data_IF_892708115023
#
_entry.id   IF_892708115023
#
_cell.length_a   1.000
_cell.length_b   1.000
_cell.length_c   1.000
_cell.angle_alpha   90.00
_cell.angle_beta   90.00
_cell.angle_gamma   90.00
#
_symmetry.space_group_name_H-M   'P 1'
#
loop_
_entity.id
_entity.type
_entity.pdbx_description
1 polymer ?
#
# COMPACT_ATOMS: atom_id res chain seq x y z
N UNK A 1 15.05 16.43 62.49
CA UNK A 1 14.25 17.34 61.31
C UNK A 1 13.48 16.02 61.46
N UNK A 2 12.36 16.24 61.38
CA UNK A 2 11.06 15.12 61.61
C UNK A 2 10.61 14.97 60.07
N UNK A 3 10.52 13.46 59.76
CA UNK A 3 9.83 13.29 58.44
C UNK A 3 8.71 13.66 58.85
N UNK A 4 7.60 13.45 57.66
CA UNK A 4 6.22 13.62 58.02
C UNK A 4 5.89 11.91 57.78
N UNK A 5 5.87 10.86 58.04
CA UNK A 5 5.55 9.64 57.97
C UNK A 5 4.06 9.66 58.12
N UNK A 6 3.24 9.95 56.91
CA UNK A 6 2.43 10.15 56.03
C UNK A 6 1.49 8.26 55.77
N UNK A 7 1.79 7.78 56.87
CA UNK A 7 0.81 6.06 56.59
C UNK A 7 -0.63 6.72 55.87
N UNK A 8 -0.98 6.75 54.89
CA UNK A 8 -2.15 6.70 54.62
C UNK A 8 -2.65 5.39 54.19
N UNK A 9 -3.72 4.51 54.75
CA UNK A 9 -3.48 3.15 53.81
C UNK A 9 -4.76 3.11 53.13
N UNK A 10 -5.05 4.19 52.77
CA UNK A 10 -5.88 4.21 51.43
C UNK A 10 -5.05 3.69 50.27
N UNK A 11 -5.39 2.57 50.14
CA UNK A 11 -5.08 1.90 48.52
C UNK A 11 -5.85 2.23 47.69
N UNK A 12 -5.33 3.12 46.61
CA UNK A 12 -6.04 3.69 45.52
C UNK A 12 -6.13 2.24 44.80
N UNK A 13 -7.20 2.17 44.81
CA UNK A 13 -8.08 0.67 43.60
C UNK A 13 -7.74 1.70 42.25
N UNK A 14 -7.20 1.54 41.24
CA UNK A 14 -7.08 2.47 40.02
C UNK A 14 -7.58 1.73 39.44
N UNK A 15 -9.08 1.76 39.11
CA UNK A 15 -9.13 0.43 37.87
C UNK A 15 -8.94 0.48 36.95
N UNK A 16 -8.62 -0.84 36.24
CA UNK A 16 -7.41 -0.87 35.03
C UNK A 16 -8.27 -0.47 33.87
N UNK A 17 -7.68 0.89 33.46
CA UNK A 17 -8.01 1.27 32.19
C UNK A 17 -8.36 0.49 31.54
N UNK A 18 -9.79 0.14 30.96
CA UNK A 18 -10.26 -0.29 29.73
C UNK A 18 -9.72 0.92 28.83
N UNK A 19 -8.63 0.77 28.14
CA UNK A 19 -8.09 0.86 26.55
C UNK A 19 -9.54 0.34 25.76
N UNK A 20 -10.16 1.40 25.60
CA UNK A 20 -11.19 1.07 23.91
C UNK A 20 -10.53 0.87 23.47
N UNK A 21 -10.19 -0.52 23.30
CA UNK A 21 -9.82 -0.44 21.82
C UNK A 21 -10.59 -0.92 21.33
N UNK A 22 -10.63 0.33 20.12
CA UNK A 22 -11.55 0.60 18.69
C UNK A 22 -10.38 0.07 18.26
N UNK A 23 -10.43 -1.64 18.54
CA UNK A 23 -10.48 -2.41 16.91
C UNK A 23 -11.49 -1.52 15.85
N UNK A 24 -11.29 -1.17 15.31
CA UNK A 24 -11.48 -0.49 14.24
C UNK A 24 -11.84 -1.54 12.94
N UNK A 25 -12.81 -2.62 13.64
CA UNK A 25 -13.66 -2.61 12.84
C UNK A 25 -14.48 -1.25 11.67
N UNK A 26 -13.56 -0.82 11.00
CA UNK A 26 -13.36 0.41 10.48
C UNK A 26 -14.77 -0.36 8.93
N UNK A 27 -16.23 0.15 9.51
CA UNK A 27 -16.99 -0.51 8.34
C UNK A 27 -16.46 0.32 7.21
N UNK A 28 -16.21 -0.57 6.67
CA UNK A 28 -15.98 -0.82 4.85
C UNK A 28 -17.44 -0.30 4.39
N UNK A 29 -18.11 0.79 4.69
CA UNK A 29 -19.35 1.65 4.54
C UNK A 29 -19.57 2.54 5.06
N UNK A 30 -18.72 3.36 5.45
CA UNK A 30 -18.90 4.78 4.95
C UNK A 30 -18.28 5.47 3.45
N UNK A 31 -19.38 6.27 2.44
CA UNK A 31 -19.42 6.10 1.39
C UNK A 31 -18.53 6.75 0.59
N UNK A 32 -17.23 6.05 0.06
CA UNK A 32 -16.20 6.32 -0.43
C UNK A 32 -16.50 7.77 -1.28
N UNK A 33 -15.70 8.74 -1.24
CA UNK A 33 -15.58 9.97 -1.84
C UNK A 33 -14.78 9.63 -3.14
N UNK A 34 -14.34 8.34 -3.23
CA UNK A 34 -13.79 7.33 -4.73
C UNK A 34 -14.96 7.97 -5.90
N UNK A 35 -14.82 7.87 -6.79
CA UNK A 35 -15.56 7.55 -8.03
C UNK A 35 -15.31 6.15 -8.13
N UNK A 36 -16.31 5.54 -9.46
CA UNK A 36 -16.41 4.53 -9.97
C UNK A 36 -14.80 3.87 -10.13
N UNK A 37 -13.87 4.65 -10.98
CA UNK A 37 -12.28 4.45 -11.60
C UNK A 37 -11.58 3.86 -10.86
N UNK A 38 -11.73 5.23 -9.64
CA UNK A 38 -10.91 5.65 -8.55
C UNK A 38 -11.02 3.74 -7.18
N UNK A 39 -12.31 3.72 -7.48
CA UNK A 39 -12.31 2.76 -6.47
C UNK A 39 -12.45 1.19 -6.87
N UNK A 40 -12.02 1.31 -8.77
CA UNK A 40 -11.79 -0.34 -8.76
C UNK A 40 -10.28 0.33 -8.81
N UNK A 41 -9.58 1.06 -9.02
CA UNK A 41 -8.15 0.93 -8.37
C UNK A 41 -7.16 0.89 -6.64
N UNK A 42 -8.59 1.51 -5.78
CA UNK A 42 -8.69 0.74 -4.81
C UNK A 42 -8.35 0.10 -4.28
N UNK A 43 -9.61 -1.08 -5.32
CA UNK A 43 -9.48 -2.26 -4.84
C UNK A 43 -8.59 -2.93 -5.49
N UNK A 44 -7.32 -2.71 -5.82
CA UNK A 44 -6.41 -3.68 -6.45
C UNK A 44 -5.36 -3.60 -5.62
N UNK A 45 -5.27 -2.13 -5.32
CA UNK A 45 -4.55 -1.74 -3.89
C UNK A 45 -4.76 -2.94 -2.88
N UNK A 46 -5.75 -2.56 -2.31
CA UNK A 46 -6.60 -3.89 -1.21
C UNK A 46 -5.68 -5.26 -1.13
N UNK A 47 -6.14 -5.62 -2.94
CA UNK A 47 -5.78 -7.22 -3.11
C UNK A 47 -4.43 -7.69 -2.68
N UNK A 48 -3.25 -6.00 -3.07
CA UNK A 48 -1.98 -6.40 -3.39
C UNK A 48 -1.66 -6.48 -1.99
N UNK A 49 -2.03 -5.48 -0.91
CA UNK A 49 -2.01 -5.80 0.28
C UNK A 49 -2.34 -6.44 1.06
N UNK A 50 -3.30 -6.80 0.86
CA UNK A 50 -3.82 -8.37 1.38
C UNK A 50 -2.80 -9.58 1.26
N UNK A 51 -2.31 -9.51 0.16
CA UNK A 51 -1.43 -10.65 -0.17
C UNK A 51 -0.17 -10.47 0.32
N UNK A 52 0.22 -8.99 0.05
CA UNK A 52 1.47 -8.90 1.53
C UNK A 52 1.32 -9.02 2.60
N UNK A 53 0.16 -8.63 3.32
CA UNK A 53 0.01 -9.13 4.67
C UNK A 53 0.11 -10.42 5.33
N UNK A 54 -0.71 -11.15 4.20
CA UNK A 54 -0.71 -12.91 4.52
C UNK A 54 0.52 -13.72 3.88
N UNK A 55 1.35 -13.23 3.46
CA UNK A 55 2.85 -13.53 2.83
C UNK A 55 2.10 -14.29 1.57
N UNK A 56 1.10 -14.12 0.75
CA UNK A 56 0.60 -14.95 -0.46
C UNK A 56 1.86 -14.15 -1.73
N UNK A 57 1.61 -14.82 -3.05
CA UNK A 57 1.86 -14.30 -4.40
C UNK A 57 1.46 -13.04 -4.33
N UNK A 58 1.98 -12.06 -4.63
CA UNK A 58 1.55 -10.52 -4.76
C UNK A 58 0.99 -10.65 -6.49
N UNK A 59 -0.11 -9.61 -6.34
CA UNK A 59 -0.65 -9.14 -7.55
C UNK A 59 0.37 -9.05 -8.62
N UNK A 60 0.39 -8.47 -9.92
CA UNK A 60 1.08 -7.53 -10.61
C UNK A 60 -0.11 -6.30 -10.70
N UNK A 61 1.16 -5.31 -10.05
CA UNK A 61 -0.62 -4.03 -9.94
C UNK A 61 -0.35 -3.45 -11.34
N UNK A 62 0.78 -3.47 -12.31
CA UNK A 62 0.71 -2.57 -13.66
C UNK A 62 0.02 -3.30 -14.87
N UNK A 63 -0.53 -5.44 -14.55
CA UNK A 63 -1.59 -5.58 -15.22
C UNK A 63 -2.78 -5.41 -14.28
N UNK A 64 -2.69 -5.68 -13.25
CA UNK A 64 -4.65 -5.68 -12.59
C UNK A 64 -4.88 -3.59 -12.75
N UNK A 65 -4.19 -2.65 -12.95
CA UNK A 65 -4.52 -1.39 -13.38
C UNK A 65 -4.88 -1.45 -14.63
N UNK A 66 -4.31 -2.18 -15.66
CA UNK A 66 -4.28 -2.11 -16.88
C UNK A 66 -5.73 -2.85 -17.26
N UNK A 67 -6.16 -3.99 -16.56
CA UNK A 67 -7.16 -4.94 -16.40
C UNK A 67 -8.11 -3.66 -16.17
N UNK A 68 -8.25 -3.30 -15.12
CA UNK A 68 -9.39 -2.23 -14.83
C UNK A 68 -9.41 -1.18 -15.60
N UNK A 69 -8.85 -0.66 -16.22
CA UNK A 69 -8.41 0.58 -17.14
C UNK A 69 -9.28 0.55 -18.49
N UNK A 70 -9.27 -1.21 -18.81
CA UNK A 70 -10.37 -1.55 -19.87
C UNK A 70 -11.49 -1.00 -19.60
N UNK A 71 -12.27 -1.04 -18.35
CA UNK A 71 -13.78 -0.86 -18.39
C UNK A 71 -14.02 0.34 -18.40
N UNK A 72 -12.84 1.60 -18.26
CA UNK A 72 -13.42 2.70 -18.20
C UNK A 72 -13.59 3.39 -19.57
N UNK A 73 -14.46 4.53 -19.42
CA UNK A 73 -14.51 5.14 -20.86
C UNK A 73 -13.84 6.24 -21.10
N UNK A 74 -11.74 5.58 -20.87
CA UNK A 74 -11.15 6.79 -21.05
C UNK A 74 -9.79 5.81 -21.31
N UNK A 75 -9.94 6.26 -22.87
CA UNK A 75 -8.79 5.45 -24.15
C UNK A 75 -7.79 6.01 -23.49
N UNK A 76 -7.39 7.59 -23.18
CA UNK A 76 -6.88 7.69 -23.29
C UNK A 76 -5.69 7.23 -21.58
N UNK A 77 -6.50 6.90 -20.83
CA UNK A 77 -5.99 6.18 -19.29
C UNK A 77 -5.92 4.60 -20.00
N UNK A 78 -6.46 3.83 -20.39
CA UNK A 78 -6.39 2.72 -21.14
C UNK A 78 -5.25 2.67 -21.96
N UNK A 79 -5.00 3.56 -22.99
CA UNK A 79 -3.27 3.54 -23.49
C UNK A 79 -1.90 4.11 -22.98
N UNK A 80 -2.19 4.66 -22.04
CA UNK A 80 -1.32 4.82 -21.23
C UNK A 80 -0.84 3.76 -20.09
N UNK A 81 -2.02 2.89 -19.84
CA UNK A 81 -0.88 1.61 -19.10
C UNK A 81 -1.12 0.77 -20.10
N UNK A 82 -1.29 0.55 -21.31
CA UNK A 82 -0.81 -0.44 -22.22
C UNK A 82 0.74 0.04 -22.37
N UNK A 83 0.89 1.17 -22.72
CA UNK A 83 2.17 1.99 -23.06
C UNK A 83 3.22 1.55 -21.95
N UNK A 84 2.79 1.79 -20.38
CA UNK A 84 3.66 1.53 -18.77
C UNK A 84 4.14 -0.31 -19.46
N UNK A 85 2.92 -0.75 -19.55
CA UNK A 85 3.49 -2.70 -19.74
C UNK A 85 4.04 -2.39 -20.95
N UNK A 86 4.07 -2.31 -21.90
CA UNK A 86 5.02 -2.42 -23.21
C UNK A 86 6.44 -1.35 -22.90
N UNK A 87 6.69 -0.64 -21.76
CA UNK A 87 7.95 -0.02 -21.25
C UNK A 87 8.73 -0.77 -19.78
N UNK A 88 7.76 -1.49 -19.76
CA UNK A 88 8.36 -2.70 -18.40
C UNK A 88 8.83 -3.86 -19.11
N UNK A 89 8.03 -4.02 -20.27
CA UNK A 89 8.61 -5.74 -20.74
C UNK A 89 10.02 -5.22 -21.78
N UNK A 90 10.09 -3.41 -21.94
CA UNK A 90 11.72 -3.45 -22.91
C UNK A 90 12.99 -3.24 -22.37
N UNK A 91 13.56 -4.79 -22.29
CA UNK A 91 14.99 -5.03 -21.96
C UNK A 91 15.59 -3.29 -21.35
N UNK A 92 16.58 -3.27 -20.30
CA UNK A 92 16.82 -1.91 -20.19
C UNK A 92 18.28 -2.03 -20.97
N UNK A 93 18.98 -1.32 -21.37
CA UNK A 93 19.86 -0.94 -22.78
C UNK A 93 21.14 -0.42 -22.41
N UNK A 94 22.52 -1.08 -22.51
CA UNK A 94 23.89 -0.20 -22.28
C UNK A 94 24.67 0.29 -23.45
N UNK A 95 25.30 0.96 -23.46
CA UNK A 95 26.59 1.87 -22.79
C UNK A 95 26.17 3.37 -23.08
N UNK A 96 26.49 4.37 -22.05
CA UNK A 96 26.67 5.87 -22.46
C UNK A 96 27.03 6.88 -21.81
N UNK A 97 26.33 8.19 -21.03
CA UNK A 97 24.92 8.20 -20.89
C UNK A 97 24.39 7.86 -20.34
N UNK A 98 22.72 7.86 -19.80
CA UNK A 98 21.55 7.70 -19.58
C UNK A 98 21.27 6.31 -19.28
N UNK A 99 22.83 5.19 -19.38
CA UNK A 99 22.93 4.49 -20.11
C UNK A 99 24.11 3.84 -19.94
N UNK A 100 25.54 3.96 -19.18
CA UNK A 100 26.22 3.80 -18.53
C UNK A 100 25.76 3.26 -17.49
N UNK A 101 24.49 3.32 -16.67
CA UNK A 101 23.83 3.11 -15.52
C UNK A 101 22.99 1.94 -15.94
N UNK A 102 23.00 1.19 -16.80
CA UNK A 102 22.50 -0.28 -16.90
C UNK A 102 23.48 -1.13 -17.24
N UNK A 103 24.85 -1.29 -17.29
CA UNK A 103 25.68 -2.46 -16.42
C UNK A 103 27.23 -2.04 -15.23
N UNK A 104 26.55 -1.23 -14.34
CA UNK A 104 27.34 -1.54 -13.33
C UNK A 104 26.79 -2.97 -12.47
N UNK A 105 27.17 -4.15 -12.94
CA UNK A 105 26.08 -5.16 -12.09
C UNK A 105 24.86 -4.60 -12.91
N UNK A 106 24.74 -3.26 -13.40
CA UNK A 106 23.35 -2.97 -12.96
C UNK A 106 22.11 -3.53 -14.44
N UNK A 107 21.27 -3.69 -14.36
CA UNK A 107 20.50 -4.46 -14.74
C UNK A 107 21.05 -5.99 -15.31
N UNK A 108 21.89 -6.28 -14.59
CA UNK A 108 22.38 -7.89 -14.52
C UNK A 108 21.46 -8.91 -13.61
N UNK A 109 19.92 -7.94 -13.11
CA UNK A 109 18.53 -8.45 -12.46
C UNK A 109 17.63 -8.30 -13.82
N UNK A 110 17.77 -7.32 -14.55
CA UNK A 110 17.03 -6.68 -15.86
C UNK A 110 15.41 -6.94 -16.40
N UNK A 111 14.96 -8.04 -15.60
CA UNK A 111 13.54 -8.58 -15.21
C UNK A 111 13.16 -8.72 -14.17
#
# INVERSE_FOLDING_TARGET
MNSLVGYSNEIIDVPARREISIASEARFGISSTLDQDEMAYAKCLIDYNNATLQGLPKPNLLEKFSEASEAFNNQKLCEMWKMLRYMTDIPPQGKGDAVKARCETIVQERM
#
